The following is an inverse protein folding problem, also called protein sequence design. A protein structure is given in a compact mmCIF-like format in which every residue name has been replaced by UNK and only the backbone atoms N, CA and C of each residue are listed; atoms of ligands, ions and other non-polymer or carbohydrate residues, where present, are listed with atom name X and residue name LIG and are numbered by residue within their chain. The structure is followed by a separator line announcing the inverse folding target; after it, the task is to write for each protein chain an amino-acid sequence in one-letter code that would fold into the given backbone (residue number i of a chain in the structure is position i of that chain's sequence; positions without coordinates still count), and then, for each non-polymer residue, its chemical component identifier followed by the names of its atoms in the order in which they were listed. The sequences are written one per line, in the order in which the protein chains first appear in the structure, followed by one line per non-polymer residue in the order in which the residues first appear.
data_IF_548571184620
#
_entry.id   IF_548571184620
#
_cell.length_a   1.000
_cell.length_b   1.000
_cell.length_c   1.000
_cell.angle_alpha   90.00
_cell.angle_beta   90.00
_cell.angle_gamma   90.00
#
_symmetry.space_group_name_H-M   'P 1'
#
loop_
_entity.id
_entity.type
_entity.pdbx_description
1 polymer ?
#
# COMPACT_ATOMS: atom_id res chain seq x y z
N UNK A 1 11.52 7.06 6.69
CA UNK A 1 10.58 6.27 5.94
C UNK A 1 10.19 6.29 4.35
N UNK A 2 11.02 6.78 3.55
CA UNK A 2 10.71 6.33 2.03
C UNK A 2 12.17 5.27 1.65
N UNK A 3 12.78 4.55 2.35
CA UNK A 3 13.42 2.97 2.11
C UNK A 3 12.73 2.28 2.46
N UNK A 4 11.90 2.16 3.46
CA UNK A 4 11.07 1.27 4.27
C UNK A 4 9.61 1.05 3.41
N UNK A 5 9.43 2.35 2.73
CA UNK A 5 8.45 1.97 1.81
C UNK A 5 8.78 1.59 0.54
N UNK A 6 10.25 2.20 -0.06
CA UNK A 6 10.66 1.40 -1.29
C UNK A 6 11.27 -0.08 -1.07
N UNK A 7 11.74 -0.53 0.15
CA UNK A 7 11.26 -2.22 0.16
C UNK A 7 9.92 -2.84 0.71
N UNK A 8 9.24 -2.25 1.07
CA UNK A 8 7.85 -2.63 0.98
C UNK A 8 7.04 -2.90 -0.10
N UNK A 9 7.59 -1.92 -0.72
CA UNK A 9 6.87 -2.29 -2.79
C UNK A 9 8.14 -3.20 -3.28
N UNK A 10 9.19 -3.70 -2.70
CA UNK A 10 9.51 -4.10 -3.80
C UNK A 10 9.32 -5.89 -2.77
N UNK A 11 8.76 -5.79 -2.06
CA UNK A 11 8.73 -7.44 -1.13
C UNK A 11 6.85 -7.78 -0.88
N UNK A 12 6.39 -6.74 -1.28
CA UNK A 12 5.26 -6.68 -1.28
C UNK A 12 4.36 -7.87 -1.52
N UNK A 13 4.25 -8.60 -2.90
CA UNK A 13 3.98 -10.30 -3.48
C UNK A 13 5.06 -11.02 -3.20
N UNK A 14 6.00 -10.79 -2.32
CA UNK A 14 7.52 -12.33 -2.29
C UNK A 14 6.37 -13.77 -1.97
N UNK A 15 5.00 -13.30 -0.96
CA UNK A 15 4.26 -14.38 -0.77
C UNK A 15 3.11 -15.27 -1.52
N UNK A 16 3.57 -14.77 -2.89
CA UNK A 16 2.88 -15.63 -3.79
C UNK A 16 2.93 -16.82 -4.57
N UNK A 17 4.52 -16.91 -4.00
CA UNK A 17 5.17 -18.59 -4.39
C UNK A 17 4.94 -19.43 -3.32
N UNK A 18 4.49 -18.89 -1.85
CA UNK A 18 4.31 -19.93 -1.24
C UNK A 18 2.81 -20.39 -1.69
N UNK A 19 1.97 -19.14 -1.06
CA UNK A 19 0.72 -19.09 -1.19
C UNK A 19 -0.18 -18.39 -1.91
N UNK A 20 -1.45 -18.72 -3.28
CA UNK A 20 -2.40 -17.51 -4.02
C UNK A 20 -3.08 -17.30 -2.94
N UNK A 21 -3.96 -17.39 -1.85
CA UNK A 21 -5.13 -17.19 -1.07
C UNK A 21 -4.36 -16.73 0.12
N UNK A 22 -3.07 -16.76 0.79
CA UNK A 22 -2.36 -16.12 1.85
C UNK A 22 -1.76 -15.51 1.62
N UNK A 23 -1.35 -14.61 0.04
CA UNK A 23 0.05 -13.88 -0.20
C UNK A 23 0.59 -12.80 1.11
N UNK A 24 -0.54 -12.07 1.63
CA UNK A 24 -0.16 -11.13 2.37
C UNK A 24 0.59 -11.51 3.93
N UNK A 25 -0.04 -12.35 4.50
CA UNK A 25 0.41 -13.01 5.16
C UNK A 25 1.91 -14.15 5.21
N UNK A 26 1.59 -14.72 3.74
CA UNK A 26 3.20 -15.19 3.36
C UNK A 26 4.48 -14.27 3.04
N UNK A 27 4.25 -13.14 2.58
CA UNK A 27 5.09 -11.91 2.45
C UNK A 27 5.40 -11.31 3.84
N UNK A 28 4.36 -11.24 4.94
CA UNK A 28 4.55 -10.33 6.01
C UNK A 28 5.83 -11.45 6.90
N UNK A 29 5.31 -12.98 6.87
CA UNK A 29 6.00 -13.72 7.30
C UNK A 29 7.59 -14.21 7.11
N UNK A 30 7.72 -14.15 5.59
CA UNK A 30 8.73 -14.22 5.01
C UNK A 30 9.74 -12.34 5.51
N UNK A 31 9.35 -11.32 5.43
CA UNK A 31 10.17 -10.17 5.89
C UNK A 31 10.45 -10.49 7.58
N UNK A 32 9.55 -11.18 8.20
CA UNK A 32 9.78 -10.79 9.65
C UNK A 32 11.00 -11.83 9.98
N UNK A 33 10.89 -13.24 9.21
CA UNK A 33 11.80 -14.05 8.83
C UNK A 33 13.31 -13.82 8.81
N UNK A 34 13.43 -13.20 7.83
CA UNK A 34 14.56 -12.68 7.59
C UNK A 34 15.10 -11.53 7.64
N UNK A 35 16.60 -11.52 8.16
CA UNK A 35 17.44 -10.24 8.34
C UNK A 35 17.25 -9.30 6.77
N UNK A 36 17.16 -8.35 7.27
CA UNK A 36 17.36 -7.10 6.20
C UNK A 36 18.58 -6.37 6.66
N UNK A 37 20.03 -6.21 5.98
CA UNK A 37 21.33 -5.81 6.45
C UNK A 37 21.03 -4.41 6.26
N UNK A 38 21.14 -3.36 7.49
CA UNK A 38 20.54 -1.97 7.96
C UNK A 38 19.57 -1.30 8.01
N UNK A 39 18.49 -2.58 8.31
CA UNK A 39 17.33 -2.36 8.89
C UNK A 39 17.10 -2.81 10.60
N UNK A 40 16.85 -1.76 11.08
CA UNK A 40 16.59 -2.31 12.48
C UNK A 40 14.88 -3.53 12.68
N UNK A 41 15.15 -4.12 13.77
CA UNK A 41 13.61 -5.03 13.73
C UNK A 41 12.71 -4.59 14.06
N UNK A 42 12.88 -3.03 14.69
CA UNK A 42 10.90 -2.36 14.74
C UNK A 42 10.82 -1.73 13.18
N UNK A 43 11.81 -1.52 12.07
CA UNK A 43 11.60 -1.06 11.23
C UNK A 43 11.50 -1.72 10.24
N UNK A 44 11.89 -3.16 10.24
CA UNK A 44 11.60 -4.51 9.54
C UNK A 44 10.18 -5.06 9.91
N UNK A 45 9.81 -4.83 10.99
CA UNK A 45 8.59 -5.05 11.73
C UNK A 45 7.40 -4.41 11.04
N UNK A 46 7.91 -2.98 11.22
CA UNK A 46 6.91 -1.53 10.56
C UNK A 46 6.53 -2.36 9.25
N UNK A 47 7.55 -2.76 8.15
CA UNK A 47 7.45 -3.19 6.88
C UNK A 47 6.45 -4.10 6.69
N UNK A 48 7.06 -5.04 7.43
CA UNK A 48 6.00 -6.51 7.67
C UNK A 48 4.68 -6.25 7.84
N UNK A 49 4.59 -5.26 8.57
CA UNK A 49 2.68 -5.00 9.08
C UNK A 49 2.33 -4.37 8.02
N UNK A 50 3.02 -3.11 7.31
CA UNK A 50 2.16 -2.64 6.38
C UNK A 50 1.98 -3.44 4.81
N UNK A 51 2.90 -4.35 4.70
CA UNK A 51 2.86 -5.41 3.51
C UNK A 51 1.13 -6.19 3.81
N UNK A 52 1.09 -7.01 5.44
CA UNK A 52 0.23 -7.40 5.89
C UNK A 52 -1.06 -6.96 5.59
N UNK A 53 -1.40 -5.36 5.88
CA UNK A 53 -2.32 -4.80 5.43
C UNK A 53 -2.74 -4.50 4.00
N UNK A 54 -1.95 -4.61 3.55
CA UNK A 54 -2.56 -4.52 2.07
C UNK A 54 -3.41 -4.98 1.84
N UNK A 55 -3.94 -6.40 2.08
CA UNK A 55 -5.24 -6.89 1.54
C UNK A 55 -6.14 -7.80 2.73
N UNK A 56 -5.61 -6.88 3.94
CA UNK A 56 -6.53 -7.28 5.63
C UNK A 56 -6.98 -6.32 5.69
N UNK A 57 -8.09 -5.87 6.94
CA UNK A 57 -8.22 -5.09 7.52
C UNK A 57 -7.30 -4.26 8.66
N UNK A 58 -7.31 -2.68 8.07
CA UNK A 58 -6.32 -2.31 9.09
C UNK A 58 -6.95 -1.92 10.14
N UNK A 59 -6.62 -2.27 11.48
CA UNK A 59 -7.25 -1.78 12.59
C UNK A 59 -6.07 -1.55 13.85
N UNK A 60 -5.54 0.02 13.91
CA UNK A 60 -4.71 0.51 15.17
C UNK A 60 -5.06 -0.08 16.29
N UNK A 61 -5.95 -0.84 16.59
CA UNK A 61 -5.94 -1.13 17.92
C UNK A 61 -5.53 -2.20 17.80
N UNK A 62 -6.11 -3.65 16.87
CA UNK A 62 -5.44 -4.73 16.76
C UNK A 62 -4.02 -4.86 16.50
N UNK A 63 -3.20 -3.79 15.51
CA UNK A 63 -2.05 -3.62 15.43
C UNK A 63 -1.38 -3.15 16.74
N UNK A 64 -1.96 -2.62 17.60
CA UNK A 64 -1.37 -2.41 18.70
C UNK A 64 -1.19 -3.31 19.79
N UNK A 65 -2.25 -4.33 19.58
CA UNK A 65 -2.58 -5.29 20.63
C UNK A 65 -1.61 -6.54 20.04
N UNK A 66 -1.21 -6.67 19.05
CA UNK A 66 -0.58 -7.98 18.08
C UNK A 66 1.08 -7.66 17.97
N UNK A 67 0.97 -6.11 18.04
CA UNK A 67 2.89 -5.74 17.84
C UNK A 67 3.25 -4.93 19.02
N UNK A 68 3.12 -5.32 20.47
CA UNK A 68 3.52 -4.86 21.85
C UNK A 68 4.59 -3.85 21.38
N UNK A 69 5.61 -4.59 20.40
CA UNK A 69 6.63 -3.57 20.49
C UNK A 69 6.83 -2.23 19.49
N UNK A 70 6.37 -1.99 19.16
CA UNK A 70 5.49 -0.66 18.22
C UNK A 70 4.82 0.52 19.19
N UNK A 71 5.52 1.01 18.80
CA UNK A 71 4.90 2.80 19.88
C UNK A 71 3.88 2.95 18.64
N UNK A 72 3.27 4.60 19.24
CA UNK A 72 2.30 4.83 18.34
C UNK A 72 2.59 5.73 17.10
N UNK A 73 3.96 6.23 17.05
CA UNK A 73 4.16 7.03 15.66
C UNK A 73 4.43 5.40 14.66
N UNK A 74 5.17 4.55 15.49
CA UNK A 74 5.58 3.37 14.28
C UNK A 74 4.01 2.90 14.10
N UNK A 75 3.27 2.90 14.71
CA UNK A 75 1.55 2.29 14.02
C UNK A 75 1.02 3.43 13.24
N UNK A 76 1.39 4.36 13.29
CA UNK A 76 1.11 5.79 12.45
C UNK A 76 1.78 5.67 11.29
N UNK A 77 2.96 5.25 11.46
CA UNK A 77 3.92 4.84 10.11
C UNK A 77 3.85 3.84 9.09
N UNK A 78 3.37 2.54 9.81
CA UNK A 78 2.54 1.33 9.29
C UNK A 78 1.21 1.93 8.57
N UNK A 79 0.26 2.72 9.10
CA UNK A 79 -0.88 3.27 8.53
C UNK A 79 -0.30 4.15 7.29
N UNK A 80 0.55 5.07 7.33
CA UNK A 80 0.71 6.02 5.84
C UNK A 80 1.91 4.88 5.08
N UNK A 81 2.35 3.91 5.05
CA UNK A 81 2.77 3.23 4.04
C UNK A 81 2.24 2.18 3.96
N UNK A 82 0.83 1.40 4.45
CA UNK A 82 -0.30 0.87 4.12
C UNK A 82 -1.06 1.85 3.42
N UNK A 83 -1.27 2.80 3.29
CA UNK A 83 -1.94 3.76 2.32
C UNK A 83 -1.31 3.77 1.00
N UNK A 84 -0.57 4.32 1.12
CA UNK A 84 0.28 4.65 -0.72
C UNK A 84 0.60 3.24 -0.80
N UNK A 85 1.00 1.80 -0.38
CA UNK A 85 1.14 0.56 -1.01
C UNK A 85 -0.34 0.28 -1.44
N UNK A 86 -1.47 0.71 -1.20
CA UNK A 86 -3.12 0.45 -1.38
C UNK A 86 -3.61 1.08 -2.90
N UNK A 87 -2.95 2.18 -2.46
CA UNK A 87 -3.14 3.50 -3.57
C UNK A 87 -2.18 2.87 -4.92
N UNK A 88 -0.61 2.52 -5.00
CA UNK A 88 -0.41 1.58 -5.94
C UNK A 88 -0.59 1.02 -6.44
N UNK A 89 -0.90 -0.32 -5.68
CA UNK A 89 -1.48 -1.81 -6.26
C UNK A 89 -2.65 -1.49 -6.66
N UNK A 90 -4.11 -0.65 -6.17
CA UNK A 90 -5.08 -0.28 -6.91
C UNK A 90 -5.35 0.15 -8.22
N UNK A 91 -3.72 1.07 -8.58
CA UNK A 91 -3.59 1.67 -9.43
C UNK A 91 -3.20 1.02 -10.69
N UNK A 92 -2.94 -0.29 -10.40
CA UNK A 92 -2.11 -1.70 -11.35
C UNK A 92 -2.94 -3.11 -10.70
N UNK A 93 -4.15 -2.92 -10.48
CA UNK A 93 -4.99 -3.61 -10.12
C UNK A 93 -5.16 -5.09 -10.59
N UNK A 94 -4.81 -4.93 -12.63
CA UNK A 94 -5.30 -5.44 -13.20
C UNK A 94 -3.46 -6.48 -13.88
N UNK A 95 -2.55 -5.91 -12.82
CA UNK A 95 -1.09 -6.35 -13.33
C UNK A 95 -0.55 -6.27 -14.56
N UNK A 96 -1.32 -5.47 -15.36
CA UNK A 96 -0.89 -4.86 -16.88
C UNK A 96 -0.21 -3.66 -17.22
N UNK A 97 -0.13 -2.67 -16.06
CA UNK A 97 0.99 -1.76 -16.41
C UNK A 97 0.26 -0.16 -17.35
N UNK A 98 -0.86 -0.14 -17.10
CA UNK A 98 -1.53 0.79 -17.98
C UNK A 98 -1.00 1.83 -17.66
N UNK A 99 -0.35 2.27 -16.58
CA UNK A 99 -0.53 3.91 -16.62
C UNK A 99 1.08 3.86 -16.48
N UNK A 100 1.59 4.00 -17.35
CA UNK A 100 3.43 4.06 -17.76
C UNK A 100 3.45 5.80 -17.15
N UNK A 101 2.58 6.72 -17.15
CA UNK A 101 3.24 8.26 -16.61
C UNK A 101 1.78 8.65 -16.07
N UNK A 102 1.80 9.20 -14.86
CA UNK A 102 0.61 10.52 -14.24
C UNK A 102 1.03 11.44 -13.61
N UNK A 103 0.25 11.99 -13.50
CA UNK A 103 0.41 13.60 -13.02
C UNK A 103 -0.53 13.33 -11.80
N UNK A 104 0.17 13.99 -10.76
CA UNK A 104 -0.93 14.06 -8.58
C UNK A 104 -0.67 15.65 -9.01
N UNK A 105 -1.83 15.80 -8.47
CA UNK A 105 -2.19 17.47 -7.74
C UNK A 105 -3.13 17.04 -6.88
N UNK A 106 -3.13 18.01 -5.99
CA UNK A 106 -3.87 18.32 -4.54
C UNK A 106 -4.67 19.46 -4.84
N UNK A 107 -5.76 18.93 -4.55
CA UNK A 107 -7.35 20.01 -5.36
C UNK A 107 -8.04 19.86 -4.60
N UNK A 108 -9.22 20.79 -3.67
CA UNK A 108 -10.74 20.97 -3.36
C UNK A 108 -10.31 19.20 -1.81
N UNK A 109 -9.20 18.63 -1.27
CA UNK A 109 -9.43 17.92 -0.21
C UNK A 109 -9.08 16.27 -1.02
N UNK A 110 -8.69 16.20 -2.47
CA UNK A 110 -8.38 15.40 -3.36
C UNK A 110 -6.99 15.32 -3.68
N UNK A 111 -6.64 13.88 -4.13
CA UNK A 111 -5.33 13.93 -4.29
C UNK A 111 -5.91 13.34 -6.40
N UNK A 112 -5.56 14.31 -7.44
CA UNK A 112 -6.35 13.48 -8.59
C UNK A 112 -4.92 13.49 -8.91
N UNK A 113 -5.02 12.21 -9.54
CA UNK A 113 -4.05 10.99 -10.35
C UNK A 113 -4.29 11.13 -11.42
N UNK A 114 -4.12 11.93 -12.38
CA UNK A 114 -4.56 11.67 -14.05
C UNK A 114 -3.48 11.24 -14.67
N UNK A 115 -3.73 10.06 -15.38
CA UNK A 115 -3.24 8.95 -16.16
C UNK A 115 -3.71 9.33 -17.57
N UNK A 116 -2.48 8.83 -18.38
CA UNK A 116 -3.08 9.29 -19.95
C UNK A 116 -2.40 8.02 -20.66
N UNK A 117 -3.47 7.42 -20.71
CA UNK A 117 -4.02 5.68 -21.58
C UNK A 117 -5.09 6.08 -22.39
N UNK A 118 -4.81 5.17 -23.43
CA UNK A 118 -6.25 5.00 -24.20
C UNK A 118 -6.65 3.33 -23.77
N UNK A 119 -6.06 2.60 -23.26
CA UNK A 119 -6.54 1.46 -22.35
C UNK A 119 -7.61 1.24 -21.50
N UNK A 120 -8.58 0.40 -21.57
CA UNK A 120 -9.86 0.74 -20.64
C UNK A 120 -9.46 0.49 -19.16
N UNK A 121 -10.00 1.60 -18.56
CA UNK A 121 -9.45 1.14 -16.87
C UNK A 121 -10.34 1.41 -15.63
N UNK A 122 -11.51 0.35 -16.26
CA UNK A 122 -12.82 0.27 -15.95
C UNK A 122 -12.96 -0.24 -14.87
N UNK A 123 -11.57 -1.39 -14.83
CA UNK A 123 -11.48 -2.13 -13.14
C UNK A 123 -10.54 -2.18 -12.56
N UNK A 124 -9.61 -0.71 -12.69
CA UNK A 124 -8.80 -0.16 -11.56
C UNK A 124 -9.73 0.95 -11.23
N UNK A 125 -10.83 1.57 -11.95
CA UNK A 125 -11.59 2.39 -11.18
C UNK A 125 -12.55 2.25 -10.64
N UNK A 126 -13.26 0.59 -10.62
CA UNK A 126 -13.99 -0.06 -10.02
C UNK A 126 -13.90 -0.66 -8.94
N UNK A 127 -12.09 -0.92 -8.47
CA UNK A 127 -11.78 -1.36 -7.36
C UNK A 127 -11.19 -0.68 -6.51
N UNK A 128 -10.77 0.73 -6.91
CA UNK A 128 -10.04 1.87 -6.40
C UNK A 128 -10.97 2.38 -5.14
N UNK A 129 -12.17 2.29 -4.67
CA UNK A 129 -12.98 3.30 -3.88
C UNK A 129 -11.99 2.70 -2.72
N UNK A 130 -11.94 1.21 -2.12
CA UNK A 130 -11.33 0.55 -0.86
C UNK A 130 -10.16 1.50 -0.90
N UNK A 131 -9.06 1.65 -1.18
CA UNK A 131 -7.65 1.95 -1.27
C UNK A 131 -7.56 3.66 -1.22
N UNK A 132 -9.19 4.41 -1.70
CA UNK A 132 -9.59 5.37 -1.67
C UNK A 132 -9.66 5.99 -0.49
N UNK A 133 -10.80 4.96 0.30
CA UNK A 133 -11.38 5.46 1.34
C UNK A 133 -10.18 5.63 2.78
N UNK A 134 -9.39 4.27 2.74
CA UNK A 134 -8.34 4.11 3.52
C UNK A 134 -7.21 4.99 3.61
N UNK A 135 -6.63 5.29 2.49
CA UNK A 135 -6.02 7.02 2.06
C UNK A 135 -6.47 8.15 2.62
N UNK A 136 -7.90 8.33 2.52
CA UNK A 136 -8.85 9.62 2.85
C UNK A 136 -8.44 9.62 4.29
N UNK A 137 -9.02 8.19 5.11
CA UNK A 137 -8.71 8.60 6.82
C UNK A 137 -7.45 8.57 7.32
N UNK A 138 -6.12 8.37 6.31
CA UNK A 138 -5.00 8.33 6.82
C UNK A 138 -4.42 9.86 6.78
N UNK A 139 -4.89 10.30 5.31
CA UNK A 139 -3.75 11.83 4.73
C UNK A 139 -5.07 12.66 4.44
N UNK A 140 -5.90 12.57 4.92
CA UNK A 140 -6.99 13.75 4.81
C UNK A 140 -7.09 14.19 3.38
N UNK A 141 -6.71 13.22 2.01
CA UNK A 141 -7.07 13.60 0.77
C UNK A 141 -7.70 12.45 0.31
N UNK A 142 -8.66 12.83 -0.11
CA UNK A 142 -9.66 10.99 -1.24
C UNK A 142 -8.49 10.80 -2.52
N UNK A 143 -7.94 9.80 -2.86
CA UNK A 143 -7.21 9.72 -4.20
C UNK A 143 -8.27 9.46 -5.49
N UNK A 144 -8.34 10.29 -6.29
CA UNK A 144 -9.53 10.13 -7.64
C UNK A 144 -8.65 9.79 -8.90
N UNK A 145 -9.02 8.46 -9.55
CA UNK A 145 -8.33 8.11 -11.06
C UNK A 145 -8.82 8.70 -11.90
N UNK A 146 -8.12 10.01 -13.07
CA UNK A 146 -8.49 10.91 -13.66
C UNK A 146 -8.08 10.23 -15.11
N UNK A 147 -8.67 9.90 -16.19
CA UNK A 147 -8.71 9.62 -17.71
C UNK A 147 -8.61 10.75 -18.23
N UNK A 148 -7.40 11.04 -18.63
CA UNK A 148 -7.29 11.72 -20.00
C UNK A 148 -6.83 11.13 -21.47
N UNK A 149 -7.72 10.97 -22.41
CA UNK A 149 -7.36 10.49 -23.44
C UNK A 149 -7.04 11.55 -24.55
N UNK A 150 -5.93 10.97 -25.24
CA UNK A 150 -5.55 11.98 -26.37
C UNK A 150 -6.22 12.42 -27.29
#
# INVERSE_FOLDING_TARGET
ERLLLEIAAILYDCGQYISMTNQAECSSNIIRSTEIIGISQIERLIIACAVLYKHEEFSFRVLRSQEASLDREDCILVARLTAILRVADGLDVSHRQKFSDFQIRNQDGKMVITVETEEDISLEKGLFDQSAEFFEEVFGLRPVIKQKKK
#
